data_IF_058603798509
#
_entry.id   IF_058603798509
#
_cell.length_a   1.000
_cell.length_b   1.000
_cell.length_c   1.000
_cell.angle_alpha   90.00
_cell.angle_beta   90.00
_cell.angle_gamma   90.00
#
_symmetry.space_group_name_H-M   'P 1'
#
loop_
_entity.id
_entity.type
_entity.pdbx_description
1 polymer ?
#
# COMPACT_ATOMS: atom_id res chain seq x y z
N UNK A 1 -9.11 8.93 16.64
CA UNK A 1 -10.39 8.11 16.21
C UNK A 1 -11.29 8.76 15.59
N UNK A 2 -11.62 8.71 14.47
CA UNK A 2 -12.78 9.37 14.06
C UNK A 2 -14.42 7.96 14.52
N UNK A 3 -15.27 8.24 15.02
CA UNK A 3 -16.18 7.27 15.46
C UNK A 3 -16.87 6.39 14.26
N UNK A 4 -16.50 4.75 14.39
CA UNK A 4 -16.58 4.42 13.32
C UNK A 4 -15.56 3.41 12.19
N UNK A 5 -14.09 3.95 12.67
CA UNK A 5 -12.99 3.52 11.97
C UNK A 5 -13.07 1.88 12.38
N UNK A 6 -12.14 0.78 11.74
CA UNK A 6 -12.98 -0.81 12.41
C UNK A 6 -11.01 -1.18 12.63
N UNK A 7 -11.37 -2.09 13.46
CA UNK A 7 -10.15 -2.61 14.25
C UNK A 7 -9.75 -3.67 14.24
N UNK A 8 -8.55 -4.05 13.52
CA UNK A 8 -8.43 -5.72 13.62
C UNK A 8 -7.21 -5.83 14.89
N UNK A 9 -7.06 -6.79 14.92
CA UNK A 9 -6.18 -6.97 16.43
C UNK A 9 -5.97 -8.60 16.84
N UNK A 10 -4.49 -9.11 16.93
CA UNK A 10 -4.31 -10.45 17.71
C UNK A 10 -3.37 -10.11 19.30
N UNK A 11 -2.41 -10.82 19.33
CA UNK A 11 -1.59 -11.36 20.83
C UNK A 11 -0.76 -9.89 20.75
N UNK A 12 -0.61 -9.16 19.69
CA UNK A 12 1.03 -8.43 19.48
C UNK A 12 0.58 -6.95 18.76
N UNK A 13 -0.38 -7.33 18.02
CA UNK A 13 -0.72 -5.69 16.86
C UNK A 13 -2.27 -5.47 17.38
N UNK A 14 -2.84 -4.14 16.95
CA UNK A 14 -3.64 -3.19 16.45
C UNK A 14 -3.50 -2.80 15.61
N UNK A 15 -4.63 -3.21 14.49
CA UNK A 15 -4.88 -2.11 13.33
C UNK A 15 -5.82 -1.21 13.52
N UNK A 16 -6.00 0.22 13.19
CA UNK A 16 -6.84 0.86 12.66
C UNK A 16 -6.87 1.04 11.28
N UNK A 17 -7.96 0.70 10.81
CA UNK A 17 -8.43 0.83 9.33
C UNK A 17 -9.49 2.14 9.16
N UNK A 18 -9.67 2.72 8.22
CA UNK A 18 -10.24 3.52 8.11
C UNK A 18 -11.52 3.19 7.47
N UNK A 19 -12.94 3.29 8.18
CA UNK A 19 -14.23 2.77 7.74
C UNK A 19 -14.52 2.99 6.05
N UNK A 20 -14.55 4.11 5.57
CA UNK A 20 -15.13 4.29 4.56
C UNK A 20 -14.12 3.89 3.05
N UNK A 21 -12.96 3.85 3.27
CA UNK A 21 -11.85 3.34 2.06
C UNK A 21 -11.52 1.95 2.57
N UNK A 22 -11.46 1.04 3.90
CA UNK A 22 -10.73 0.01 4.40
C UNK A 22 -9.43 -0.22 4.23
N UNK A 23 -8.90 0.80 4.05
CA UNK A 23 -7.42 1.57 3.97
C UNK A 23 -6.70 1.16 5.48
N UNK A 24 -5.80 0.49 5.85
CA UNK A 24 -4.66 0.70 6.68
C UNK A 24 -4.65 2.43 6.94
N UNK A 25 -4.74 2.55 8.05
CA UNK A 25 -3.83 3.60 8.71
C UNK A 25 -2.86 4.17 9.80
N UNK A 26 -3.67 3.11 10.67
CA UNK A 26 -2.23 2.57 11.63
C UNK A 26 -1.83 1.34 12.00
N UNK A 27 -0.44 1.06 12.77
CA UNK A 27 -0.16 -0.22 13.05
C UNK A 27 0.41 0.02 14.08
N UNK A 28 -0.50 -0.69 15.17
CA UNK A 28 0.06 -0.47 16.76
C UNK A 28 0.78 -1.48 17.23
N UNK A 29 1.60 -1.77 17.79
CA UNK A 29 2.60 -3.30 18.25
C UNK A 29 2.39 -2.73 19.66
N UNK A 30 1.18 -3.89 20.64
CA UNK A 30 1.06 -3.65 22.22
C UNK A 30 2.14 -3.78 22.61
N UNK A 31 3.33 -4.21 22.48
CA UNK A 31 4.82 -3.93 23.59
C UNK A 31 4.98 -2.42 23.81
N UNK A 32 4.97 -1.63 22.56
CA UNK A 32 5.50 -0.42 22.06
C UNK A 32 4.39 0.20 22.74
N UNK A 33 5.02 1.57 23.34
CA UNK A 33 4.08 2.57 23.63
C UNK A 33 3.78 4.09 22.37
N UNK A 34 4.24 3.58 21.70
CA UNK A 34 4.57 4.38 20.23
C UNK A 34 3.13 4.02 19.41
N UNK A 35 2.89 5.14 18.62
CA UNK A 35 1.76 4.82 17.91
C UNK A 35 2.54 5.27 16.44
N UNK A 36 2.84 3.79 15.39
CA UNK A 36 3.10 4.25 14.22
C UNK A 36 2.18 3.99 13.29
N UNK A 37 2.22 5.62 12.72
CA UNK A 37 1.41 5.73 11.72
C UNK A 37 1.84 4.98 10.62
N UNK A 38 0.86 3.91 9.73
CA UNK A 38 1.17 3.64 8.58
C UNK A 38 -0.06 3.16 7.64
N UNK A 39 0.09 4.60 6.38
CA UNK A 39 -0.83 5.03 5.82
C UNK A 39 -0.92 4.35 4.35
N UNK A 40 -1.89 3.29 4.22
CA UNK A 40 -2.04 2.66 2.88
C UNK A 40 -2.88 3.86 2.11
N UNK A 41 -2.31 4.21 0.82
CA UNK A 41 -2.65 4.69 -0.01
C UNK A 41 -2.92 4.04 -1.85
N UNK A 42 -3.39 4.26 -2.11
CA UNK A 42 -3.43 4.25 -3.64
C UNK A 42 -3.05 4.96 -5.05
N UNK A 43 -2.31 4.95 -5.49
CA UNK A 43 -2.34 6.41 -6.38
C UNK A 43 -1.53 5.22 -7.87
N UNK A 44 -2.12 6.67 -9.37
CA UNK A 44 -1.28 5.71 -10.49
C UNK A 44 -0.50 6.91 -10.98
N UNK A 45 0.49 6.75 -12.03
CA UNK A 45 1.12 7.43 -12.76
C UNK A 45 0.24 7.30 -13.95
N UNK A 46 -0.15 8.50 -15.04
CA UNK A 46 -0.56 8.46 -16.06
C UNK A 46 0.97 8.05 -17.15
N UNK A 47 1.27 7.05 -18.23
CA UNK A 47 2.31 7.17 -18.82
C UNK A 47 2.26 8.02 -20.19
N UNK A 48 3.37 8.46 -20.42
CA UNK A 48 3.54 9.24 -21.79
C UNK A 48 3.45 8.69 -22.77
N UNK A 49 2.42 9.11 -24.04
CA UNK A 49 2.07 8.26 -25.04
C UNK A 49 3.33 7.87 -25.86
N UNK A 50 3.38 6.52 -25.88
CA UNK A 50 4.58 6.29 -26.88
C UNK A 50 5.92 6.54 -26.47
N UNK A 51 6.40 6.78 -24.99
CA UNK A 51 7.67 6.98 -24.33
C UNK A 51 7.47 5.46 -23.29
N UNK A 52 6.66 5.52 -22.45
CA UNK A 52 6.48 4.40 -21.56
C UNK A 52 6.16 3.08 -22.29
N UNK A 53 6.83 2.28 -21.35
CA UNK A 53 6.66 0.52 -22.08
C UNK A 53 7.19 -0.27 -21.28
N UNK A 54 7.43 -1.64 -21.98
CA UNK A 54 7.93 -2.71 -21.33
C UNK A 54 9.08 -2.55 -20.50
N UNK A 55 10.13 -1.19 -20.42
CA UNK A 55 11.02 -1.54 -19.72
C UNK A 55 11.19 -0.02 -19.44
N UNK A 56 10.63 1.19 -19.86
CA UNK A 56 10.53 2.65 -19.74
C UNK A 56 9.75 2.79 -19.13
N UNK A 57 10.18 3.55 -18.13
CA UNK A 57 9.29 3.90 -16.99
C UNK A 57 9.37 5.38 -17.09
N UNK A 58 8.51 6.11 -18.17
CA UNK A 58 8.19 7.72 -18.46
C UNK A 58 6.95 8.22 -18.13
N UNK A 59 7.05 8.83 -16.79
CA UNK A 59 5.19 9.24 -16.30
C UNK A 59 5.23 10.20 -17.33
N UNK A 60 3.97 11.09 -17.56
CA UNK A 60 4.03 12.03 -17.84
C UNK A 60 3.70 13.47 -17.48
N UNK A 61 4.92 13.56 -16.97
CA UNK A 61 5.04 14.96 -16.23
C UNK A 61 4.41 16.51 -16.23
N UNK A 62 3.10 16.23 -17.12
CA UNK A 62 2.60 17.55 -17.44
C UNK A 62 1.42 17.26 -17.14
N UNK A 63 0.64 15.51 -16.00
CA UNK A 63 -0.25 15.14 -15.95
C UNK A 63 0.27 14.70 -14.06
N UNK A 64 -0.07 15.38 -13.36
CA UNK A 64 0.36 14.82 -12.01
C UNK A 64 -0.34 13.45 -11.21
N UNK A 65 0.48 12.96 -10.52
CA UNK A 65 -0.02 11.70 -9.99
C UNK A 65 -1.87 11.82 -9.57
N UNK A 66 -2.36 10.79 -10.15
CA UNK A 66 -3.64 10.54 -9.54
C UNK A 66 -3.90 9.85 -8.34
N UNK A 67 -3.81 10.60 -7.29
CA UNK A 67 -4.06 10.80 -5.97
C UNK A 67 -5.01 9.45 -5.45
N UNK A 68 -6.70 9.46 -6.05
CA UNK A 68 -7.62 9.21 -5.73
C UNK A 68 -8.75 8.33 -7.04
N UNK A 69 -7.27 7.50 -7.38
CA UNK A 69 -7.63 6.60 -8.40
C UNK A 69 -8.98 5.93 -7.91
N UNK A 70 -8.96 5.14 -6.85
CA UNK A 70 -10.26 3.99 -6.37
C UNK A 70 -11.62 4.89 -5.55
N UNK A 71 -11.39 6.42 -5.61
CA UNK A 71 -12.72 6.95 -5.77
C UNK A 71 -14.17 6.67 -6.73
N UNK A 72 -13.16 6.35 -8.42
CA UNK A 72 -14.13 5.66 -9.37
C UNK A 72 -14.58 4.58 -8.91
N UNK A 73 -14.39 3.87 -8.28
CA UNK A 73 -14.69 2.66 -7.83
C UNK A 73 -15.10 2.64 -6.66
N UNK A 74 -15.66 3.52 -5.82
CA UNK A 74 -16.47 3.79 -4.59
C UNK A 74 -17.47 4.10 -5.10
N UNK A 75 -17.71 4.98 -5.90
CA UNK A 75 -19.67 5.66 -6.09
C UNK A 75 -19.71 4.42 -7.19
N UNK A 76 -20.38 3.61 -7.00
CA UNK A 76 -21.14 2.87 -8.44
C UNK A 76 -22.53 3.22 -8.71
N UNK A 77 -22.34 4.61 -9.49
CA UNK A 77 -23.50 4.59 -10.32
C UNK A 77 -24.32 5.71 -9.62
N UNK A 78 -24.84 6.94 -10.14
CA UNK A 78 -25.73 7.96 -10.31
C UNK A 78 -27.40 7.40 -10.23
N UNK A 79 -27.17 7.05 -9.58
CA UNK A 79 -29.16 6.84 -8.63
C UNK A 79 -28.79 7.22 -6.88
N UNK A 80 -29.76 8.14 -6.53
CA UNK A 80 -29.66 9.29 -5.32
C UNK A 80 -29.69 8.35 -3.82
N UNK A 81 -29.27 7.33 -4.00
CA UNK A 81 -29.44 5.85 -2.72
C UNK A 81 -28.29 5.76 -2.05
N UNK A 82 -27.76 6.49 -1.11
CA UNK A 82 -26.37 6.78 -0.19
C UNK A 82 -26.39 5.53 0.34
N UNK A 83 -26.50 4.31 -0.29
CA UNK A 83 -26.78 3.16 0.56
C UNK A 83 -25.49 1.72 0.31
N UNK A 84 -24.69 1.91 -0.26
CA UNK A 84 -24.13 0.94 -0.98
C UNK A 84 -22.29 1.24 -0.36
N UNK A 85 -22.08 2.02 0.40
CA UNK A 85 -20.33 2.04 0.63
C UNK A 85 -19.81 0.85 1.82
N UNK A 86 -21.14 0.45 2.47
CA UNK A 86 -20.74 -0.75 3.60
C UNK A 86 -20.57 -2.18 2.90
N UNK A 87 -21.08 -1.99 1.58
CA UNK A 87 -21.46 -3.52 0.57
C UNK A 87 -20.10 -3.74 0.10
N UNK A 88 -19.01 -3.13 -0.31
CA UNK A 88 -17.98 -3.26 0.18
C UNK A 88 -16.98 -3.66 0.74
N UNK A 89 -16.83 -4.07 1.73
CA UNK A 89 -16.37 -4.57 2.78
C UNK A 89 -16.41 -5.54 3.36
N UNK A 90 -15.36 -7.00 3.65
CA UNK A 90 -16.16 -7.76 4.03
C UNK A 90 -15.21 -8.46 5.40
N UNK A 91 -15.15 -8.66 6.42
CA UNK A 91 -14.69 -8.80 7.58
C UNK A 91 -14.84 -10.50 7.81
N UNK A 92 -13.72 -10.95 7.56
CA UNK A 92 -13.60 -12.41 8.22
C UNK A 92 -12.49 -12.44 9.55
N UNK A 93 -13.48 -13.25 10.62
CA UNK A 93 -12.48 -13.50 11.80
C UNK A 93 -12.96 -15.00 12.09
N UNK A 94 -11.32 -15.42 12.40
CA UNK A 94 -10.88 -17.15 12.58
C UNK A 94 -10.01 -17.32 13.81
N UNK A 95 -10.14 -18.25 14.23
CA UNK A 95 -8.66 -18.62 15.12
C UNK A 95 -7.53 -18.57 14.95
N UNK A 96 -7.71 -18.65 13.30
CA UNK A 96 -5.81 -18.54 12.40
C UNK A 96 -5.61 -17.12 12.35
N UNK A 97 -6.65 -16.75 11.52
CA UNK A 97 -6.24 -15.15 11.17
C UNK A 97 -7.89 -14.02 11.29
N UNK A 98 -7.51 -12.65 10.75
CA UNK A 98 -8.62 -12.34 11.12
C UNK A 98 -7.85 -11.29 9.82
N UNK A 99 -9.17 -11.01 8.92
CA UNK A 99 -8.84 -10.07 7.47
C UNK A 99 -10.01 -9.56 7.41
N UNK A 100 -9.48 -8.52 6.64
CA UNK A 100 -11.09 -7.54 6.16
C UNK A 100 -10.25 -6.94 4.49
N UNK A 101 -10.95 -7.72 3.62
CA UNK A 101 -11.11 -7.62 2.35
C UNK A 101 -12.05 -6.33 1.68
N UNK A 102 -11.82 -5.08 1.17
CA UNK A 102 -12.19 -4.53 0.96
C UNK A 102 -12.26 -4.26 -1.12
N UNK A 103 -13.51 -4.26 -1.73
CA UNK A 103 -13.46 -4.58 -3.04
C UNK A 103 -13.88 -3.45 -3.59
N UNK A 104 -12.73 -2.45 -4.09
CA UNK A 104 -13.13 -1.45 -5.37
C UNK A 104 -13.37 -2.31 -6.95
N UNK A 105 -14.37 -2.83 -6.63
CA UNK A 105 -14.89 -3.39 -8.48
C UNK A 105 -15.06 -2.31 -9.48
N UNK A 106 -14.72 -3.43 -10.72
CA UNK A 106 -13.62 -4.28 -10.76
C UNK A 106 -12.13 -4.42 -10.70
N UNK A 107 -11.71 -2.46 -10.69
CA UNK A 107 -10.27 -2.93 -10.98
C UNK A 107 -9.79 -3.17 -9.28
N UNK A 108 -9.76 -3.45 -7.78
CA UNK A 108 -9.36 -3.84 -6.99
C UNK A 108 -9.44 -4.73 -6.50
N UNK A 109 -9.29 -5.40 -5.58
CA UNK A 109 -9.61 -6.09 -4.32
C UNK A 109 -7.82 -5.90 -3.26
N UNK A 110 -8.44 -5.23 -2.61
CA UNK A 110 -7.21 -5.19 -1.25
C UNK A 110 -7.98 -6.08 0.15
N UNK A 111 -6.79 -6.50 0.38
CA UNK A 111 -6.93 -7.87 1.78
C UNK A 111 -6.15 -7.32 2.56
N UNK A 112 -6.26 -6.78 3.67
CA UNK A 112 -5.48 -7.17 5.52
C UNK A 112 -5.40 -7.91 6.24
N UNK A 113 -5.04 -8.69 6.29
CA UNK A 113 -4.56 -9.92 6.82
C UNK A 113 -3.72 -9.86 8.14
N UNK A 114 -4.20 -10.09 9.36
CA UNK A 114 -3.09 -10.78 10.30
C UNK A 114 -3.82 -11.82 11.32
N UNK A 115 -2.26 -12.82 11.81
CA UNK A 115 -2.68 -13.99 12.09
C UNK A 115 -2.77 -14.16 13.68
N UNK A 116 -3.66 -14.74 14.08
CA UNK A 116 -3.74 -14.59 15.62
C UNK A 116 -3.36 -16.11 16.01
N UNK A 117 -2.18 -16.56 15.30
CA UNK A 117 -1.63 -18.06 15.70
C UNK A 117 -0.82 -17.69 16.61
N UNK A 118 -0.72 -18.43 18.21
CA UNK A 118 0.23 -17.60 19.16
C UNK A 118 1.41 -18.40 18.86
N UNK A 119 2.70 -17.87 19.35
CA UNK A 119 4.13 -18.05 19.34
C UNK A 119 4.74 -18.30 18.04
N UNK A 120 3.75 -18.18 17.36
CA UNK A 120 4.21 -17.81 15.73
C UNK A 120 4.75 -16.35 15.16
N UNK A 121 6.00 -16.65 14.28
CA UNK A 121 6.55 -15.13 13.95
C UNK A 121 5.91 -14.26 12.68
N UNK A 122 4.51 -15.40 12.74
CA UNK A 122 3.06 -14.76 11.90
C UNK A 122 2.22 -13.38 12.58
N UNK A 123 2.62 -13.54 13.64
CA UNK A 123 1.33 -12.56 14.42
C UNK A 123 2.48 -11.28 14.42
N UNK A 124 2.91 -11.06 14.41
CA UNK A 124 4.25 -9.92 14.11
C UNK A 124 4.05 -8.66 13.02
N UNK A 125 3.81 -9.25 11.78
CA UNK A 125 3.35 -9.34 10.26
C UNK A 125 1.82 -8.93 9.93
N UNK A 126 2.14 -7.55 8.97
CA UNK A 126 0.41 -7.79 8.25
C UNK A 126 0.97 -8.20 7.09
N UNK A 127 -0.28 -9.29 6.73
CA UNK A 127 -0.48 -9.52 5.05
C UNK A 127 -1.07 -8.75 4.64
N UNK A 128 -0.43 -8.09 3.05
CA UNK A 128 -1.73 -7.43 2.80
C UNK A 128 -1.47 -8.24 1.12
N UNK A 129 -2.58 -8.19 0.95
CA UNK A 129 -2.91 -9.12 -1.05
C UNK A 129 -3.41 -7.73 -1.93
N UNK A 130 -3.26 -7.55 -2.63
CA UNK A 130 -3.62 -6.81 -3.58
C UNK A 130 -4.15 -7.79 -5.21
N UNK A 131 -5.56 -8.01 -5.64
CA UNK A 131 -5.90 -8.21 -6.99
C UNK A 131 -5.99 -7.28 -7.73
N UNK A 132 -5.42 -7.00 -8.82
CA UNK A 132 -5.48 -6.03 -9.63
C UNK A 132 -6.11 -6.16 -11.24
N UNK A 133 -6.95 -5.21 -11.70
CA UNK A 133 -7.55 -6.07 -13.11
C UNK A 133 -7.29 -4.56 -13.64
N UNK A 134 -6.90 -4.75 -14.90
CA UNK A 134 -6.62 -2.83 -15.40
C UNK A 134 -8.12 -2.67 -16.07
N UNK A 135 -8.91 -3.65 -16.50
CA UNK A 135 -9.67 -4.12 -17.50
C UNK A 135 -9.40 -3.98 -18.62
N UNK A 136 -10.22 -4.34 -19.68
CA UNK A 136 -10.44 -4.43 -21.48
C UNK A 136 -9.19 -2.80 -21.74
N UNK A 137 -8.43 -2.60 -22.72
CA UNK A 137 -8.48 -1.15 -23.34
C UNK A 137 -10.09 -0.70 -23.89
N UNK A 138 -10.73 0.41 -24.24
CA UNK A 138 -9.42 1.85 -23.87
C UNK A 138 -9.20 2.00 -22.02
N UNK A 139 -9.90 1.33 -20.83
CA UNK A 139 -9.84 1.57 -19.82
C UNK A 139 -8.36 1.53 -18.78
N UNK A 140 -8.27 2.66 -18.12
CA UNK A 140 -6.93 2.11 -17.30
C UNK A 140 -6.21 2.43 -18.13
N UNK A 141 -5.94 2.36 -19.38
CA UNK A 141 -4.71 2.50 -20.21
C UNK A 141 -3.91 3.46 -19.83
N UNK A 142 -1.92 3.13 -20.26
CA UNK A 142 -1.46 3.98 -20.10
C UNK A 142 -1.64 4.27 -18.82
N UNK A 143 -1.55 3.52 -17.43
CA UNK A 143 -2.09 3.59 -16.03
C UNK A 143 -0.74 2.73 -15.33
N UNK A 144 0.02 3.40 -14.54
CA UNK A 144 0.85 2.67 -14.03
C UNK A 144 0.52 3.26 -12.17
N UNK A 145 -0.05 1.87 -11.81
CA UNK A 145 -0.88 1.52 -10.63
C UNK A 145 -0.10 1.47 -9.33
N UNK A 146 0.45 2.36 -8.11
CA UNK A 146 1.20 2.14 -7.31
C UNK A 146 0.32 2.05 -5.97
N UNK A 147 1.16 1.20 -4.69
CA UNK A 147 0.78 1.45 -3.85
C UNK A 147 1.70 2.23 -2.78
N UNK A 148 1.32 3.09 -1.78
CA UNK A 148 2.57 3.29 -1.71
C UNK A 148 2.24 3.47 0.41
N UNK A 149 3.07 3.50 0.97
CA UNK A 149 3.23 3.51 2.84
C UNK A 149 3.16 4.71 3.15
N UNK A 150 2.46 5.14 3.00
CA UNK A 150 3.04 6.59 4.36
C UNK A 150 3.38 6.63 5.54
N UNK A 151 4.18 7.27 6.32
CA UNK A 151 4.40 6.67 7.61
C UNK A 151 4.94 8.05 8.46
N UNK A 152 4.93 8.06 9.87
CA UNK A 152 5.84 9.23 10.76
C UNK A 152 7.06 8.48 10.73
N UNK A 153 8.22 7.60 10.24
CA UNK A 153 8.76 7.32 10.21
C UNK A 153 10.12 8.29 9.66
N UNK A 154 11.00 8.92 10.18
CA UNK A 154 11.96 9.90 9.60
C UNK A 154 13.36 9.51 9.23
N UNK A 155 13.14 9.25 7.85
CA UNK A 155 14.17 8.52 7.27
C UNK A 155 15.38 9.53 6.40
N UNK A 156 15.93 10.76 6.88
CA UNK A 156 16.83 11.52 7.13
C UNK A 156 16.04 12.80 5.88
N UNK A 157 16.77 14.01 6.18
CA UNK A 157 16.75 15.35 5.09
C UNK A 157 16.38 15.11 3.84
N UNK A 158 17.63 14.47 3.59
CA UNK A 158 17.82 14.20 2.11
C UNK A 158 17.24 12.42 2.45
N UNK A 159 15.62 12.15 1.71
CA UNK A 159 14.94 10.72 1.97
C UNK A 159 15.98 9.71 1.57
N UNK A 160 16.07 8.52 2.87
CA UNK A 160 16.75 7.79 1.69
C UNK A 160 15.45 6.04 2.41
N UNK A 161 16.37 5.22 1.41
CA UNK A 161 15.73 3.66 1.91
C UNK A 161 16.92 2.84 1.73
N UNK A 162 16.05 1.53 1.56
CA UNK A 162 16.94 0.45 1.44
C UNK A 162 16.35 -0.56 1.01
N UNK A 163 17.06 -0.94 -0.50
CA UNK A 163 16.15 -2.40 -1.72
C UNK A 163 17.00 -3.33 -1.56
N UNK A 164 16.56 -4.40 -1.31
CA UNK A 164 17.48 -5.94 -1.83
C UNK A 164 17.93 -5.62 -3.10
N UNK A 165 19.38 -6.63 -3.35
CA UNK A 165 20.08 -6.91 -4.42
C UNK A 165 19.80 -8.19 -4.49
N UNK A 166 18.74 -8.60 -5.60
CA UNK A 166 18.74 -9.96 -5.98
C UNK A 166 18.66 -11.00 -4.93
N UNK A 167 17.86 -10.28 -3.39
CA UNK A 167 17.67 -10.83 -2.35
C UNK A 167 18.99 -11.26 -1.51
N UNK A 168 20.12 -11.28 -2.21
CA UNK A 168 21.29 -10.83 -0.68
C UNK A 168 21.80 -10.30 -0.31
N UNK A 169 22.13 -8.91 -0.46
CA UNK A 169 22.15 -7.78 0.62
C UNK A 169 21.63 -6.36 0.26
N UNK A 170 21.58 -5.54 1.29
CA UNK A 170 20.54 -4.23 1.02
C UNK A 170 21.65 -3.24 0.30
N UNK A 171 21.19 -2.36 -0.25
CA UNK A 171 21.64 -1.20 -0.88
C UNK A 171 21.17 -0.09 -0.48
N UNK A 172 21.77 1.10 0.20
CA UNK A 172 21.12 2.59 0.36
C UNK A 172 20.39 3.19 -0.71
N UNK A 173 19.62 3.70 -1.04
CA UNK A 173 18.94 4.60 -2.06
C UNK A 173 18.93 5.91 -0.95
N UNK A 174 19.55 6.68 -1.87
CA UNK A 174 19.25 8.28 -1.69
C UNK A 174 18.24 8.92 -2.47
N UNK A 175 17.10 9.96 -2.23
CA UNK A 175 16.27 10.32 -2.95
C UNK A 175 17.51 11.52 -3.91
N UNK A 176 17.31 11.41 -5.21
CA UNK A 176 18.12 12.48 -6.27
C UNK A 176 16.94 13.42 -6.73
N UNK A 177 16.78 14.63 -5.75
CA UNK A 177 15.64 15.51 -5.74
C UNK A 177 15.52 16.30 -7.18
N UNK A 178 16.47 16.45 -7.87
CA UNK A 178 16.82 17.16 -8.99
C UNK A 178 16.75 16.02 -10.40
N UNK A 179 16.19 15.20 -10.02
CA UNK A 179 15.37 13.81 -11.18
C UNK A 179 14.35 13.35 -10.45
N UNK A 180 13.72 13.32 -11.46
CA UNK A 180 12.37 12.40 -11.86
C UNK A 180 11.77 10.90 -11.25
N UNK A 181 10.81 10.66 -10.60
CA UNK A 181 10.07 9.77 -10.17
C UNK A 181 10.96 8.20 -10.66
N UNK A 182 10.67 8.36 -11.84
CA UNK A 182 11.56 7.23 -12.52
C UNK A 182 13.16 7.07 -12.51
N UNK A 183 13.58 7.90 -12.37
CA UNK A 183 15.38 8.07 -11.89
C UNK A 183 15.15 7.58 -10.43
N UNK A 184 14.40 7.65 -9.50
CA UNK A 184 14.49 6.97 -8.38
C UNK A 184 13.85 5.79 -7.53
N UNK A 185 13.37 5.41 -9.04
CA UNK A 185 13.04 4.03 -8.75
C UNK A 185 13.95 2.80 -8.60
N UNK A 186 13.50 1.92 -8.18
CA UNK A 186 14.69 0.42 -7.64
C UNK A 186 14.11 -0.90 -7.84
N UNK A 187 15.03 -1.90 -8.25
CA UNK A 187 14.02 -2.61 -8.12
C UNK A 187 14.00 -3.27 -6.45
N UNK A 188 13.21 -4.10 -6.23
CA UNK A 188 12.95 -4.80 -5.21
C UNK A 188 13.20 -6.13 -5.20
N UNK A 189 13.42 -7.28 -5.10
CA UNK A 189 13.10 -8.68 -5.33
C UNK A 189 12.80 -9.67 -4.45
N UNK A 190 13.06 -8.97 -3.02
CA UNK A 190 12.25 -9.82 -2.28
C UNK A 190 12.05 -8.67 -0.97
N UNK A 191 12.64 -7.81 -0.46
CA UNK A 191 11.80 -6.63 0.19
C UNK A 191 12.79 -5.11 0.07
N UNK A 192 11.93 -4.20 0.55
CA UNK A 192 12.59 -3.09 0.73
C UNK A 192 12.05 -2.51 2.34
N UNK A 193 13.01 -1.35 2.85
CA UNK A 193 12.99 -1.26 4.27
C UNK A 193 13.23 0.74 4.04
N UNK A 194 12.56 0.97 5.22
CA UNK A 194 13.15 2.92 5.90
C UNK A 194 13.11 2.69 7.68
N UNK A 195 13.58 3.51 7.87
CA UNK A 195 13.76 3.65 9.54
C UNK A 195 14.22 4.99 9.67
N UNK A 196 13.88 4.95 11.38
CA UNK A 196 14.61 6.13 11.80
C UNK A 196 15.14 5.52 13.02
N UNK A 197 15.90 6.41 13.85
CA UNK A 197 16.43 6.15 14.95
C UNK A 197 15.79 4.48 16.42
N UNK A 198 14.79 4.67 16.16
CA UNK A 198 13.49 4.12 16.84
C UNK A 198 12.66 2.89 16.37
N UNK A 199 12.54 3.25 15.03
CA UNK A 199 11.66 2.23 14.17
C UNK A 199 11.96 1.89 12.84
N UNK A 200 11.60 1.04 12.28
CA UNK A 200 11.62 0.42 10.90
C UNK A 200 10.76 0.10 10.60
N UNK A 201 10.33 0.11 9.12
CA UNK A 201 8.96 -0.26 8.25
C UNK A 201 9.90 -1.20 7.21
N UNK A 202 9.68 -2.55 7.50
CA UNK A 202 10.27 -3.27 5.71
C UNK A 202 8.73 -3.73 5.05
N UNK A 203 8.97 -4.10 4.29
CA UNK A 203 7.93 -4.31 3.31
C UNK A 203 8.69 -5.27 2.08
N UNK A 204 8.05 -6.68 2.17
CA UNK A 204 8.63 -8.02 2.08
C UNK A 204 7.24 -8.99 0.81
N UNK A 205 8.29 -8.24 -0.20
CA UNK A 205 7.49 -8.90 -1.76
C UNK A 205 7.38 -10.37 -1.68
N UNK A 206 6.11 -10.92 -2.66
CA UNK A 206 6.00 -12.27 -3.02
C UNK A 206 6.71 -12.41 -4.46
N UNK A 207 7.24 -11.36 -5.42
CA UNK A 207 7.70 -10.92 -6.98
C UNK A 207 8.36 -9.79 -7.20
N UNK A 208 9.67 -9.53 -7.82
CA UNK A 208 9.98 -8.87 -8.41
C UNK A 208 9.21 -7.15 -8.28
N UNK A 209 9.24 -6.06 -8.24
CA UNK A 209 8.45 -5.13 -7.86
C UNK A 209 9.56 -3.71 -8.45
N UNK A 210 8.81 -2.67 -8.80
CA UNK A 210 9.57 -1.34 -8.48
C UNK A 210 9.68 -0.61 -7.13
N UNK A 211 10.10 0.00 -6.10
CA UNK A 211 10.02 1.00 -5.31
C UNK A 211 10.96 2.23 -5.61
N UNK A 212 10.56 3.34 -4.59
CA UNK A 212 10.99 4.55 -4.57
C UNK A 212 10.72 5.45 -3.48
#
# INVERSE_FOLDING_TARGET
MKPGDIQLENSVLKLLIDRNTGLLRQVKRKDSRRKSVVEVQFGAYRSAQRHSGAYLFMPDYDEPERKEILKNYMTRNDDDSMQHMDDNIVIIAGPVSTEITTMYLPFLVHTIRIFTVKDSLLEYGVQIENIVDFENPPKNRETELFMRMQTNIQNGEVPEFYTDQNGLHYQKRLKVIKLGIEANYYPITTMAWLQDEESRLTFITNHAQGAS
#
